data_IF_366775390322
#
_entry.id   IF_366775390322
#
_cell.length_a   1.000
_cell.length_b   1.000
_cell.length_c   1.000
_cell.angle_alpha   90.00
_cell.angle_beta   90.00
_cell.angle_gamma   90.00
#
_symmetry.space_group_name_H-M   'P 1'
#
loop_
_entity.id
_entity.type
_entity.pdbx_description
1 polymer ?
#
# COMPACT_ATOMS: atom_id res chain seq x y z
N UNK A 1 -0.31 30.90 18.82
CA UNK A 1 -0.56 30.46 17.59
C UNK A 1 -1.91 30.66 16.82
N UNK A 2 -2.27 30.99 15.93
CA UNK A 2 -3.30 31.10 15.30
C UNK A 2 -4.21 30.14 14.60
N UNK A 3 -5.46 30.58 14.98
CA UNK A 3 -6.31 29.57 14.77
C UNK A 3 -6.61 28.93 12.82
N UNK A 4 -6.00 30.46 12.08
CA UNK A 4 -5.61 29.86 10.62
C UNK A 4 -3.95 29.04 10.96
N UNK A 5 -3.22 29.24 11.35
CA UNK A 5 -2.16 28.31 11.62
C UNK A 5 -2.53 26.57 11.77
N UNK A 6 -3.60 26.76 12.43
CA UNK A 6 -3.87 25.45 13.03
C UNK A 6 -4.59 24.76 11.99
N UNK A 7 -5.75 25.08 11.36
CA UNK A 7 -6.04 24.44 10.10
C UNK A 7 -5.33 24.41 9.07
N UNK A 8 -4.11 25.21 8.71
CA UNK A 8 -3.34 24.93 7.50
C UNK A 8 -3.08 23.76 8.30
N UNK A 9 -2.54 23.60 9.52
CA UNK A 9 -1.70 22.23 9.65
C UNK A 9 -2.93 20.82 9.67
N UNK A 10 -3.77 21.09 9.90
CA UNK A 10 -4.91 19.89 10.43
C UNK A 10 -4.65 19.41 8.38
N UNK A 11 -4.73 20.85 7.65
CA UNK A 11 -4.93 20.28 6.29
C UNK A 11 -3.74 19.78 5.35
N UNK A 12 -2.94 19.78 5.64
CA UNK A 12 -1.30 19.79 5.13
C UNK A 12 -0.93 18.14 5.87
N UNK A 13 -1.54 17.91 7.02
CA UNK A 13 -1.86 16.84 7.95
C UNK A 13 -3.14 15.38 7.23
N UNK A 14 -3.38 15.98 6.45
CA UNK A 14 -4.86 15.22 5.74
C UNK A 14 -4.47 14.79 4.97
N UNK A 15 -3.42 15.32 3.73
CA UNK A 15 -2.50 15.52 2.32
C UNK A 15 -1.50 14.26 3.00
N UNK A 16 -1.16 13.85 4.07
CA UNK A 16 -0.51 12.80 4.72
C UNK A 16 -0.90 11.50 4.95
N UNK A 17 -2.14 11.86 5.35
CA UNK A 17 -2.92 10.33 5.77
C UNK A 17 -3.14 9.78 4.27
N UNK A 18 -3.22 8.47 4.10
CA UNK A 18 -4.05 7.31 3.12
C UNK A 18 -5.25 7.85 2.66
N UNK A 19 -5.58 8.16 0.89
CA UNK A 19 -7.18 8.11 0.93
C UNK A 19 -7.31 6.69 0.64
N UNK A 20 -8.65 6.11 2.06
CA UNK A 20 -8.97 4.93 2.11
C UNK A 20 -9.99 4.37 0.98
N UNK A 21 -10.77 5.19 0.14
CA UNK A 21 -11.36 4.84 -0.69
C UNK A 21 -10.41 4.51 -2.37
N UNK A 22 -9.59 5.01 -2.31
CA UNK A 22 -8.55 5.06 -3.56
C UNK A 22 -7.31 3.95 -2.85
N UNK A 23 -7.25 3.26 -1.61
CA UNK A 23 -6.49 2.55 -1.46
C UNK A 23 -7.34 1.44 -1.77
N UNK A 24 -8.69 1.40 -1.17
CA UNK A 24 -9.44 0.34 -1.52
C UNK A 24 -9.60 -0.16 -2.81
N UNK A 25 -10.07 0.61 -3.93
CA UNK A 25 -9.86 0.81 -4.91
C UNK A 25 -8.49 -0.11 -5.31
N UNK A 26 -7.54 0.63 -5.57
CA UNK A 26 -6.49 0.06 -6.45
C UNK A 26 -5.98 -1.39 -5.65
N UNK A 27 -5.99 -1.71 -3.84
CA UNK A 27 -6.31 -2.85 -3.48
C UNK A 27 -6.83 -3.61 -4.44
N UNK A 28 -7.83 -3.73 -4.98
CA UNK A 28 -9.03 -4.27 -5.08
C UNK A 28 -8.65 -4.77 -6.72
N UNK A 29 -7.89 -4.06 -7.51
CA UNK A 29 -7.46 -4.37 -8.33
C UNK A 29 -5.97 -5.10 -8.69
N UNK A 30 -5.12 -4.92 -7.85
CA UNK A 30 -4.33 -5.79 -7.21
C UNK A 30 -4.79 -7.57 -6.66
N UNK A 31 -6.25 -7.11 -6.10
CA UNK A 31 -6.78 -8.82 -5.76
C UNK A 31 -6.90 -9.43 -7.08
N UNK A 32 -7.73 -8.48 -7.99
CA UNK A 32 -8.49 -9.01 -9.20
C UNK A 32 -6.71 -10.01 -10.24
N UNK A 33 -5.77 -8.72 -9.97
CA UNK A 33 -4.77 -9.50 -11.01
C UNK A 33 -4.17 -10.68 -9.79
N UNK A 34 -4.04 -10.46 -8.93
CA UNK A 34 -3.76 -12.28 -8.01
C UNK A 34 -4.30 -13.47 -8.43
N UNK A 35 -5.94 -13.16 -8.34
CA UNK A 35 -7.10 -13.92 -8.64
C UNK A 35 -6.83 -14.48 -10.25
N UNK A 36 -6.24 -14.14 -10.77
CA UNK A 36 -6.61 -14.65 -12.44
C UNK A 36 -4.93 -14.90 -11.75
N UNK A 37 -3.89 -15.00 -11.34
CA UNK A 37 -2.09 -15.91 -10.91
C UNK A 37 -3.04 -17.22 -10.35
N UNK A 38 -3.45 -17.15 -9.38
CA UNK A 38 -4.31 -18.36 -8.65
C UNK A 38 -5.01 -18.87 -9.81
N UNK A 39 -5.98 -18.61 -10.54
CA UNK A 39 -6.71 -19.45 -11.34
C UNK A 39 -5.89 -20.17 -12.04
N UNK A 40 -4.90 -19.50 -12.85
CA UNK A 40 -3.93 -20.03 -13.93
C UNK A 40 -3.09 -21.26 -13.07
N UNK A 41 -2.76 -20.86 -12.14
CA UNK A 41 -1.96 -22.34 -10.94
C UNK A 41 -2.83 -23.32 -10.82
N UNK A 42 -4.36 -23.14 -10.34
CA UNK A 42 -5.08 -24.16 -10.13
C UNK A 42 -5.53 -24.70 -11.23
N UNK A 43 -5.55 -24.34 -12.67
CA UNK A 43 -5.95 -24.92 -13.89
C UNK A 43 -4.62 -25.89 -14.10
N UNK A 44 -4.02 -25.44 -13.94
CA UNK A 44 -2.39 -26.51 -14.39
C UNK A 44 -1.30 -26.04 -13.17
N UNK A 45 -1.41 -27.17 -12.26
CA UNK A 45 -0.29 -27.07 -10.88
C UNK A 45 1.28 -28.02 -11.02
N UNK A 46 1.87 -27.12 -12.13
CA UNK A 46 2.89 -27.75 -12.74
C UNK A 46 3.86 -26.86 -12.60
N UNK A 47 5.64 -27.46 -12.24
CA UNK A 47 6.46 -26.68 -12.76
C UNK A 47 6.34 -25.55 -13.49
N UNK A 48 6.46 -25.78 -14.61
CA UNK A 48 6.83 -24.60 -15.91
C UNK A 48 5.42 -23.55 -15.38
N UNK A 49 4.41 -24.04 -15.17
CA UNK A 49 3.41 -22.96 -14.74
C UNK A 49 3.96 -22.02 -14.06
N UNK A 50 3.96 -22.73 -12.58
CA UNK A 50 4.27 -21.99 -11.31
C UNK A 50 5.69 -20.74 -12.00
N UNK A 51 7.07 -21.68 -12.50
CA UNK A 51 7.67 -20.92 -12.63
C UNK A 51 7.15 -19.43 -13.61
N UNK A 52 6.31 -19.84 -14.67
CA UNK A 52 5.89 -18.77 -15.73
C UNK A 52 5.30 -17.62 -14.51
N UNK A 53 4.49 -18.06 -13.74
CA UNK A 53 4.17 -17.48 -12.77
C UNK A 53 5.15 -16.31 -11.95
N UNK A 54 5.97 -17.11 -11.61
CA UNK A 54 7.01 -16.46 -10.88
C UNK A 54 7.64 -15.60 -11.85
N UNK A 55 8.17 -15.62 -12.59
CA UNK A 55 9.45 -14.72 -13.67
C UNK A 55 8.35 -13.81 -14.56
N UNK A 56 7.07 -13.61 -15.03
CA UNK A 56 6.09 -13.06 -15.60
C UNK A 56 4.67 -12.74 -15.46
N UNK A 57 3.98 -13.10 -14.39
CA UNK A 57 3.05 -12.90 -13.80
C UNK A 57 2.41 -11.96 -12.65
N UNK A 58 3.55 -12.59 -11.65
CA UNK A 58 3.52 -11.85 -10.15
C UNK A 58 4.24 -10.25 -10.68
N UNK A 59 5.15 -10.15 -11.78
CA UNK A 59 5.60 -8.53 -12.01
C UNK A 59 4.84 -7.90 -11.85
N UNK A 60 3.00 -8.24 -12.54
CA UNK A 60 1.92 -7.54 -12.37
C UNK A 60 1.22 -7.37 -11.39
N UNK A 61 1.23 -7.99 -10.81
CA UNK A 61 0.84 -8.08 -9.06
C UNK A 61 1.74 -7.20 -8.27
N UNK A 62 3.17 -6.85 -8.53
CA UNK A 62 3.59 -6.07 -7.77
C UNK A 62 3.55 -4.91 -8.47
N UNK A 63 3.43 -4.61 -9.72
CA UNK A 63 3.36 -3.49 -10.14
C UNK A 63 1.99 -2.42 -9.86
N UNK A 64 0.56 -3.58 -9.62
CA UNK A 64 -0.47 -2.78 -8.78
C UNK A 64 -0.35 -2.85 -7.42
N UNK A 65 0.46 -3.38 -6.81
CA UNK A 65 0.92 -3.32 -5.17
C UNK A 65 1.72 -2.21 -5.19
N UNK A 66 2.37 -2.05 -5.79
CA UNK A 66 4.00 -0.79 -5.73
C UNK A 66 2.86 0.49 -6.42
N UNK A 67 1.96 0.56 -7.20
CA UNK A 67 0.26 1.57 -7.53
C UNK A 67 -0.27 2.09 -6.07
N UNK A 68 -0.94 1.14 -5.85
CA UNK A 68 -1.63 1.26 -4.37
C UNK A 68 -0.27 1.95 -3.55
N UNK A 69 0.49 1.42 -3.00
CA UNK A 69 1.44 2.47 -2.12
C UNK A 69 2.02 3.50 -2.33
N UNK A 70 2.23 4.15 -3.66
CA UNK A 70 3.15 4.67 -4.25
C UNK A 70 1.85 6.56 -4.20
N UNK A 71 0.96 5.96 -4.75
CA UNK A 71 -0.75 6.68 -5.00
C UNK A 71 -1.50 6.72 -3.56
N UNK A 72 -1.29 6.09 -2.52
CA UNK A 72 -1.77 6.30 -1.35
C UNK A 72 -2.28 7.34 -0.61
N UNK A 73 -1.36 8.45 -0.74
CA UNK A 73 -0.81 9.86 -0.05
C UNK A 73 -1.93 10.95 -0.94
N UNK A 74 -1.44 10.32 -2.00
CA UNK A 74 -1.84 11.57 -3.12
C UNK A 74 -3.58 10.81 -3.73
N UNK A 75 -4.30 10.04 -3.65
CA UNK A 75 -5.32 9.63 -4.00
C UNK A 75 -5.49 9.67 -5.69
N UNK A 76 -6.49 10.17 -5.99
CA UNK A 76 -6.49 10.61 -7.25
C UNK A 76 -5.82 11.58 -7.83
N UNK A 77 -5.32 12.43 -7.52
CA UNK A 77 -3.93 13.11 -8.00
C UNK A 77 -2.87 12.18 -8.35
N UNK A 78 -2.84 11.05 -8.10
CA UNK A 78 -1.48 10.36 -8.33
C UNK A 78 -1.47 10.53 -9.56
N UNK A 79 -2.75 10.42 -10.18
CA UNK A 79 -2.73 10.40 -12.06
C UNK A 79 -2.07 11.26 -12.77
N UNK A 80 -1.95 12.62 -11.84
CA UNK A 80 -1.27 13.58 -12.74
C UNK A 80 -0.14 14.41 -12.05
N UNK A 81 -0.10 14.05 -10.81
CA UNK A 81 1.70 14.27 -9.95
C UNK A 81 2.91 13.03 -9.98
N UNK A 82 2.30 11.77 -10.53
CA UNK A 82 3.43 10.85 -10.93
C UNK A 82 3.00 10.23 -12.32
N UNK A 83 4.65 9.94 -12.96
CA UNK A 83 4.59 9.18 -14.06
C UNK A 83 4.12 7.71 -13.67
N UNK A 84 3.84 7.01 -15.64
CA UNK A 84 3.26 5.64 -15.34
C UNK A 84 4.25 4.55 -14.47
N UNK A 85 5.30 5.00 -14.88
CA UNK A 85 6.59 3.82 -14.13
C UNK A 85 6.70 4.32 -13.15
N UNK A 86 6.40 5.54 -12.34
CA UNK A 86 6.94 5.94 -11.24
C UNK A 86 5.98 5.71 -10.26
N UNK A 87 4.46 5.41 -10.71
CA UNK A 87 3.69 4.65 -9.73
C UNK A 87 3.14 3.44 -9.83
N UNK A 88 3.89 2.65 -10.76
CA UNK A 88 4.59 1.45 -10.24
C UNK A 88 5.99 0.58 -9.84
N UNK A 89 6.47 1.91 -10.49
CA UNK A 89 8.00 1.17 -9.58
C UNK A 89 8.31 0.93 -8.22
N UNK A 90 9.22 0.27 -7.73
CA UNK A 90 9.29 0.05 -6.36
C UNK A 90 9.21 1.02 -5.61
N UNK A 91 8.88 1.34 -4.37
CA UNK A 91 8.89 2.20 -3.45
C UNK A 91 10.03 2.39 -3.08
N UNK A 92 10.88 3.60 -3.26
CA UNK A 92 12.40 3.95 -3.70
C UNK A 92 12.81 4.07 -1.77
N UNK A 93 11.31 3.78 -0.58
CA UNK A 93 12.06 3.71 0.38
C UNK A 93 11.16 2.49 1.02
N UNK A 94 11.52 1.57 2.21
CA UNK A 94 10.49 0.72 2.73
C UNK A 94 9.42 1.20 3.32
N UNK A 95 8.12 0.97 2.60
CA UNK A 95 7.14 1.90 2.93
C UNK A 95 6.51 0.61 4.40
N UNK A 96 6.58 -0.26 4.56
CA UNK A 96 6.24 -0.89 5.56
C UNK A 96 7.23 -1.16 6.75
N UNK A 97 6.37 -0.75 7.88
CA UNK A 97 6.90 -0.90 9.65
C UNK A 97 7.50 -2.46 9.70
N UNK A 98 8.59 -2.95 9.63
CA UNK A 98 9.58 -4.06 10.30
C UNK A 98 8.52 -4.89 11.48
N UNK A 99 8.51 -5.64 11.56
CA UNK A 99 7.74 -6.85 12.52
C UNK A 99 8.08 -6.07 13.95
N UNK A 100 8.79 -5.94 14.10
CA UNK A 100 9.99 -5.09 15.75
C UNK A 100 8.92 -4.14 15.78
N UNK A 101 9.38 -2.83 14.38
CA UNK A 101 8.57 -2.14 15.15
C UNK A 101 6.85 -1.92 14.87
N UNK A 102 6.12 -3.12 14.46
CA UNK A 102 4.86 -3.19 14.16
C UNK A 102 4.57 -3.71 16.72
N UNK A 103 5.32 -4.53 16.63
CA UNK A 103 5.14 -5.19 17.47
C UNK A 103 5.37 -3.60 18.64
N UNK A 104 6.31 -3.29 18.70
CA UNK A 104 6.62 -2.19 19.54
C UNK A 104 5.41 -1.18 19.81
N UNK A 105 4.31 -1.03 18.43
CA UNK A 105 3.53 0.16 18.86
C UNK A 105 2.47 -0.50 19.22
N UNK A 106 2.17 -2.33 19.75
CA UNK A 106 1.45 -2.71 20.09
C UNK A 106 1.90 -2.91 21.78
N UNK A 107 3.01 -2.69 21.84
CA UNK A 107 3.42 -2.26 23.52
C UNK A 107 2.47 -1.28 24.23
N UNK A 108 1.98 -0.03 23.72
CA UNK A 108 1.83 1.36 24.19
C UNK A 108 0.74 1.60 24.43
N UNK A 109 -0.02 0.31 25.01
CA UNK A 109 -1.16 0.57 25.03
C UNK A 109 -2.10 -0.04 26.55
N UNK A 110 -0.85 -0.44 27.33
CA UNK A 110 -1.28 -1.23 28.53
C UNK A 110 -0.63 -0.90 30.01
N UNK A 111 0.07 0.45 29.90
CA UNK A 111 0.38 0.71 30.72
C UNK A 111 0.13 2.49 31.19
N UNK A 112 -1.07 2.82 32.08
CA UNK A 112 -1.71 4.06 32.31
C UNK A 112 -2.89 3.54 33.31
N UNK A 113 -2.93 2.72 33.81
CA UNK A 113 -4.51 2.03 34.93
C UNK A 113 -3.97 1.87 36.14
N UNK A 114 -2.86 1.45 36.56
CA UNK A 114 -3.06 0.72 37.85
C UNK A 114 -1.94 1.77 38.86
N UNK A 115 -2.53 3.16 38.94
CA UNK A 115 -2.16 3.65 40.84
C UNK A 115 -2.87 4.63 40.49
N UNK A 116 -3.79 4.32 41.27
CA UNK A 116 -5.01 5.67 42.03
C UNK A 116 -5.20 5.03 43.62
#
# INVERSE_FOLDING_TARGET
>A
MSDIDRDLSETEAAHLMPDPEWLQATLNDASEALLEVLAKLEANPDEETSEEILKHDLVHVYAKLNYAVNSARLGPAALTALSEDEVIAWPAKMPFLTFDEIDDLGCEEEDEDAEA
#
